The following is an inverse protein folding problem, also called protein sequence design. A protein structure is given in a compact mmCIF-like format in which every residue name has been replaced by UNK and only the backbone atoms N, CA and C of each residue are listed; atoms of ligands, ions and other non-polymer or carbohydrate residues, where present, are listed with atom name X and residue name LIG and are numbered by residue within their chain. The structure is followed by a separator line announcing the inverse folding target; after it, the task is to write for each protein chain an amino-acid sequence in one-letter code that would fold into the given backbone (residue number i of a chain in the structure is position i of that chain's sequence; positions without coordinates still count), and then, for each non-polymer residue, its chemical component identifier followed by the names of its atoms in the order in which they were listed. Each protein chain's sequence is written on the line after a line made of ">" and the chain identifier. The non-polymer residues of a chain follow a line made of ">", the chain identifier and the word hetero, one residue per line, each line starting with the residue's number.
data_IF_017135468804
#
_entry.id   IF_017135468804
#
_cell.length_a   1.000
_cell.length_b   1.000
_cell.length_c   1.000
_cell.angle_alpha   90.00
_cell.angle_beta   90.00
_cell.angle_gamma   90.00
#
_symmetry.space_group_name_H-M   'P 1'
#
loop_
_entity.id
_entity.type
_entity.pdbx_description
1 polymer ?
#
# COMPACT_ATOMS: atom_id res chain seq x y z
N UNK A 1 -5.42 -16.60 2.00
CA UNK A 1 -5.36 -16.36 3.41
C UNK A 1 -6.47 -16.76 4.24
N UNK A 2 -6.68 -17.72 4.52
CA UNK A 2 -8.03 -17.99 5.30
C UNK A 2 -7.86 -18.74 6.60
N UNK A 3 -8.85 -18.11 7.90
CA UNK A 3 -10.15 -17.11 7.71
C UNK A 3 -9.30 -16.23 7.79
N UNK A 4 -10.00 -15.18 6.67
CA UNK A 4 -9.73 -13.37 6.95
C UNK A 4 -10.59 -12.78 8.37
N UNK A 5 -9.93 -12.01 9.04
CA UNK A 5 -10.67 -11.22 10.14
C UNK A 5 -11.00 -9.82 9.80
N UNK A 6 -12.20 -10.13 8.97
CA UNK A 6 -12.87 -8.61 8.04
C UNK A 6 -13.15 -7.45 9.40
N UNK A 7 -14.21 -8.30 10.53
CA UNK A 7 -14.39 -7.46 11.34
C UNK A 7 -13.61 -6.89 12.34
N UNK A 8 -12.38 -7.35 12.53
CA UNK A 8 -11.11 -6.59 13.23
C UNK A 8 -10.00 -5.82 12.47
N UNK A 9 -9.95 -5.92 11.22
CA UNK A 9 -9.83 -5.20 10.50
C UNK A 9 -10.25 -3.81 10.29
N UNK A 10 -11.65 -4.20 9.96
CA UNK A 10 -12.30 -2.84 10.29
C UNK A 10 -12.12 -1.93 11.22
N UNK A 11 -11.86 -2.41 12.07
CA UNK A 11 -12.57 -1.61 13.28
C UNK A 11 -11.08 -0.83 13.68
N UNK A 12 -9.92 -1.69 13.09
CA UNK A 12 -8.70 -0.73 13.46
C UNK A 12 -8.46 0.45 12.16
N UNK A 13 -9.20 -0.24 11.20
CA UNK A 13 -8.90 0.72 9.34
C UNK A 13 -9.64 1.97 9.20
N UNK A 14 -11.20 2.02 10.12
CA UNK A 14 -12.04 2.79 10.50
C UNK A 14 -11.56 3.52 11.41
N UNK A 15 -10.36 4.04 12.38
CA UNK A 15 -9.99 4.74 12.84
C UNK A 15 -8.84 5.73 12.36
N UNK A 16 -8.14 5.20 11.15
CA UNK A 16 -7.29 5.76 10.25
C UNK A 16 -7.42 6.99 10.09
N UNK A 17 -6.87 7.89 9.81
CA UNK A 17 -7.29 9.24 9.11
C UNK A 17 -6.74 9.32 7.74
N UNK A 18 -5.84 8.35 7.34
CA UNK A 18 -5.83 8.04 6.29
C UNK A 18 -4.74 6.57 6.40
N UNK A 19 -5.06 5.71 5.02
CA UNK A 19 -4.64 4.12 4.55
C UNK A 19 -3.72 4.32 3.59
N UNK A 20 -2.76 3.64 3.55
CA UNK A 20 -1.51 3.06 2.71
C UNK A 20 -1.20 1.89 2.45
N UNK A 21 -1.62 1.23 1.58
CA UNK A 21 -1.46 -0.38 1.05
C UNK A 21 -0.01 -0.30 0.58
N UNK A 22 1.01 -0.97 1.01
CA UNK A 22 2.58 -1.42 0.32
C UNK A 22 2.31 -2.69 0.23
N UNK A 23 2.52 -2.62 -1.46
CA UNK A 23 2.69 -4.08 -1.65
C UNK A 23 3.88 -4.36 -3.14
N UNK A 24 4.62 -5.40 -2.75
CA UNK A 24 5.52 -5.55 -4.11
C UNK A 24 3.99 -6.65 -5.08
N UNK A 25 3.42 -5.91 -6.07
CA UNK A 25 2.24 -6.17 -6.95
C UNK A 25 2.16 -5.76 -7.82
N UNK A 26 1.80 -5.62 -9.21
CA UNK A 26 1.69 -4.48 -9.87
C UNK A 26 -0.09 -4.20 -9.70
N UNK A 27 -1.00 -5.46 -10.23
CA UNK A 27 -2.29 -5.40 -9.81
C UNK A 27 -2.67 -5.38 -8.67
N UNK A 28 -2.16 -5.06 -7.77
CA UNK A 28 -2.56 -4.96 -6.35
C UNK A 28 -3.23 -6.07 -5.85
N UNK A 29 -2.99 -7.18 -5.74
CA UNK A 29 -4.08 -8.34 -5.22
C UNK A 29 -4.56 -8.27 -3.85
N UNK A 30 -3.20 -7.87 -3.13
CA UNK A 30 -3.73 -7.30 -1.77
C UNK A 30 -5.02 -6.24 -1.68
N UNK A 31 -4.92 -5.32 -2.24
CA UNK A 31 -6.17 -4.10 -2.13
C UNK A 31 -7.05 -4.68 -2.27
N UNK A 32 -7.15 -5.69 -3.50
CA UNK A 32 -8.33 -6.57 -3.86
C UNK A 32 -8.74 -7.12 -3.16
N UNK A 33 -7.96 -8.21 -2.73
CA UNK A 33 -8.32 -8.97 -1.55
C UNK A 33 -9.06 -8.39 -0.78
N UNK A 34 -8.43 -7.71 0.41
CA UNK A 34 -9.12 -6.62 1.17
C UNK A 34 -10.49 -6.10 0.95
N UNK A 35 -10.45 -5.03 0.31
CA UNK A 35 -11.67 -4.88 -0.79
C UNK A 35 -13.01 -5.95 -0.94
N UNK A 36 -12.73 -7.05 -1.32
CA UNK A 36 -13.36 -8.16 -1.50
C UNK A 36 -14.17 -8.70 -0.37
N UNK A 37 -13.17 -8.52 0.86
CA UNK A 37 -13.34 -9.46 1.82
C UNK A 37 -14.20 -8.08 2.73
N UNK A 38 -13.74 -7.20 2.61
CA UNK A 38 -13.80 -5.99 3.67
C UNK A 38 -15.09 -4.67 3.29
N UNK A 39 -15.21 -4.79 1.55
CA UNK A 39 -15.38 -3.43 1.21
C UNK A 39 -14.97 -2.34 1.15
N UNK A 40 -13.53 -2.28 2.15
CA UNK A 40 -12.44 -0.97 2.18
C UNK A 40 -11.71 -0.76 1.10
N UNK A 41 -11.73 0.80 0.65
CA UNK A 41 -10.56 0.84 -0.10
C UNK A 41 -9.96 2.05 0.26
N UNK A 42 -8.22 1.75 0.26
CA UNK A 42 -7.20 2.29 1.16
C UNK A 42 -7.15 4.07 0.08
N UNK A 43 -6.64 4.84 0.95
CA UNK A 43 -6.77 6.31 0.16
C UNK A 43 -5.49 6.45 -0.75
N UNK A 44 -4.28 5.42 -0.76
CA UNK A 44 -3.23 5.44 -1.56
C UNK A 44 -2.50 4.08 -1.44
N UNK A 45 -1.47 3.74 -2.36
CA UNK A 45 -0.97 2.61 -3.43
C UNK A 45 0.39 3.08 -3.11
N UNK A 46 1.47 2.23 -2.39
CA UNK A 46 3.02 1.99 -2.60
C UNK A 46 3.59 0.73 -3.34
N UNK A 47 3.12 0.58 -4.28
CA UNK A 47 3.44 -0.69 -5.19
C UNK A 47 5.39 -0.73 -5.92
N UNK A 48 5.38 -1.77 -6.30
CA UNK A 48 6.83 -2.51 -6.66
C UNK A 48 6.58 -3.52 -7.01
N UNK A 49 7.56 -3.90 -8.29
CA UNK A 49 6.97 -4.97 -9.44
C UNK A 49 8.39 -5.10 -10.03
N UNK A 50 9.44 -4.38 -9.58
CA UNK A 50 10.89 -4.74 -10.10
C UNK A 50 11.70 -6.11 -9.80
N UNK A 51 11.12 -6.90 -9.11
CA UNK A 51 12.01 -7.79 -8.80
C UNK A 51 12.85 -7.97 -7.30
N UNK A 52 13.12 -6.62 -7.39
CA UNK A 52 13.85 -6.30 -5.92
C UNK A 52 12.82 -5.63 -4.24
N UNK A 53 13.37 -6.22 -3.25
CA UNK A 53 13.38 -5.53 -2.22
C UNK A 53 12.32 -4.44 -2.18
N UNK A 54 11.81 -4.09 -0.66
CA UNK A 54 11.53 -2.45 -0.70
C UNK A 54 12.60 -1.84 0.32
N UNK A 55 13.12 -1.14 -0.10
CA UNK A 55 14.59 -0.27 1.24
C UNK A 55 13.43 0.48 1.33
N UNK A 56 13.57 1.17 3.11
CA UNK A 56 13.21 1.88 4.08
C UNK A 56 12.94 3.05 3.30
N UNK A 57 13.78 3.86 2.66
CA UNK A 57 13.66 5.12 2.04
C UNK A 57 12.26 5.03 0.86
N UNK A 58 12.09 4.21 0.20
CA UNK A 58 11.10 3.67 -0.74
C UNK A 58 9.86 4.23 0.02
N UNK A 59 9.26 3.81 1.09
CA UNK A 59 8.47 3.82 1.79
C UNK A 59 8.11 5.34 2.39
N UNK A 60 9.39 5.66 3.10
CA UNK A 60 9.36 7.09 3.02
C UNK A 60 8.73 8.22 2.16
N UNK A 61 9.47 8.04 0.80
CA UNK A 61 9.19 9.07 -0.16
C UNK A 61 7.53 9.08 -0.57
N UNK A 62 7.13 7.69 -0.59
CA UNK A 62 5.91 7.24 -1.78
C UNK A 62 4.72 7.65 -0.21
N UNK A 63 5.05 7.63 1.39
CA UNK A 63 4.43 8.50 2.21
C UNK A 63 4.48 9.80 1.58
N UNK A 64 5.36 10.99 1.76
CA UNK A 64 5.68 12.02 1.90
C UNK A 64 5.00 12.47 0.70
N UNK A 65 4.92 11.86 -0.49
CA UNK A 65 4.33 11.99 -1.84
C UNK A 65 2.86 12.16 -1.97
N UNK A 66 2.18 11.26 -1.45
CA UNK A 66 0.97 11.02 -0.76
C UNK A 66 0.37 12.08 0.13
N UNK A 67 0.93 12.60 1.13
CA UNK A 67 1.10 13.28 2.45
C UNK A 67 1.14 14.97 1.24
N UNK A 68 2.24 14.96 0.46
CA UNK A 68 2.02 16.34 0.02
C UNK A 68 0.84 16.73 -1.13
N UNK A 69 0.15 15.39 -1.35
CA UNK A 69 -0.82 15.36 -2.39
C UNK A 69 -0.93 15.55 -4.04
N UNK A 70 0.98 15.16 -3.85
CA UNK A 70 1.25 14.83 -5.08
C UNK A 70 0.90 13.41 -6.18
N UNK A 71 0.49 11.97 -5.54
CA UNK A 71 0.17 11.33 -5.88
C UNK A 71 -0.14 10.35 -4.97
N UNK A 72 -1.53 9.63 -5.13
CA UNK A 72 -2.28 8.67 -4.53
C UNK A 72 -1.58 7.24 -4.70
N UNK A 73 -1.02 7.23 -6.00
CA UNK A 73 -0.27 5.69 -6.32
C UNK A 73 1.17 5.95 -6.68
N UNK A 74 2.04 5.24 -5.77
CA UNK A 74 3.63 5.73 -5.82
C UNK A 74 4.18 4.31 -6.10
N UNK A 75 5.13 4.57 -7.15
CA UNK A 75 6.19 3.64 -7.62
C UNK A 75 7.96 3.28 -7.28
N UNK A 76 8.13 3.64 -6.34
CA UNK A 76 9.74 3.22 -6.23
C UNK A 76 10.32 2.86 -7.52
N UNK A 77 11.35 3.36 -7.50
CA UNK A 77 12.86 2.90 -8.64
C UNK A 77 13.79 3.01 -7.73
N UNK A 78 14.24 1.49 -7.91
CA UNK A 78 15.73 1.19 -7.17
C UNK A 78 17.09 1.79 -8.09
N UNK A 79 17.53 3.11 -7.54
CA UNK A 79 19.09 3.30 -7.72
C UNK A 79 20.30 2.14 -8.13
N UNK A 80 20.92 1.64 -9.21
CA UNK A 80 21.63 0.94 -9.11
C UNK A 80 22.89 1.80 -9.12
N UNK A 81 23.30 2.13 -7.85
CA UNK A 81 24.75 2.45 -7.88
C UNK A 81 25.46 1.48 -8.55
N UNK A 82 26.40 2.14 -9.80
CA UNK A 82 27.07 1.13 -10.32
C UNK A 82 28.58 1.74 -10.33
#
# INVERSE_FOLDING_TARGET
>A
MVPFHGDEIMTILSKAKRTIIVENNFSGQFARYLRSETGFAADGHIRKYDGEPFMPHHIVDGVNAQIAGNTDKYVPYQEITV
#
